data_IF_232527333061
#
_entry.id   IF_232527333061
#
_cell.length_a   1.000
_cell.length_b   1.000
_cell.length_c   1.000
_cell.angle_alpha   90.00
_cell.angle_beta   90.00
_cell.angle_gamma   90.00
#
_symmetry.space_group_name_H-M   'P 1'
#
loop_
_entity.id
_entity.type
_entity.pdbx_description
1 polymer ?
#
# COMPACT_ATOMS: atom_id res chain seq x y z
N UNK A 1 25.67 -26.06 -22.77
CA UNK A 1 24.58 -26.18 -21.83
C UNK A 1 24.77 -25.13 -21.10
N UNK A 2 23.47 -24.26 -21.45
CA UNK A 2 23.58 -22.98 -20.66
C UNK A 2 21.97 -23.02 -19.93
N UNK A 3 22.15 -22.45 -18.44
CA UNK A 3 21.46 -22.43 -17.28
C UNK A 3 20.97 -21.28 -17.92
N UNK A 4 19.61 -20.51 -18.06
CA UNK A 4 19.50 -19.13 -18.39
C UNK A 4 19.09 -18.74 -16.54
N UNK A 5 19.49 -18.20 -16.05
CA UNK A 5 18.66 -17.83 -14.45
C UNK A 5 17.40 -16.97 -14.57
N UNK A 6 15.93 -17.78 -15.21
CA UNK A 6 15.18 -16.99 -15.24
C UNK A 6 14.00 -16.48 -13.84
N UNK A 7 14.69 -16.87 -12.78
CA UNK A 7 14.66 -17.06 -11.22
C UNK A 7 14.18 -15.44 -11.12
N UNK A 8 14.76 -14.48 -11.03
CA UNK A 8 14.05 -13.07 -10.77
C UNK A 8 12.82 -12.61 -11.41
N UNK A 9 12.80 -12.80 -12.45
CA UNK A 9 11.30 -12.22 -13.10
C UNK A 9 9.77 -12.35 -12.61
N UNK A 10 9.74 -14.15 -12.29
CA UNK A 10 8.49 -14.58 -11.65
C UNK A 10 8.26 -14.26 -10.41
N UNK A 11 9.11 -14.14 -9.63
CA UNK A 11 8.95 -13.20 -8.45
C UNK A 11 8.41 -12.07 -8.35
N UNK A 12 9.10 -10.89 -9.00
CA UNK A 12 8.57 -9.82 -9.48
C UNK A 12 7.18 -9.99 -10.06
N UNK A 13 6.76 -10.51 -10.67
CA UNK A 13 5.67 -10.44 -11.40
C UNK A 13 4.40 -10.88 -10.27
N UNK A 14 5.07 -12.38 -9.80
CA UNK A 14 3.55 -12.60 -8.70
C UNK A 14 3.54 -11.71 -7.57
N UNK A 15 4.50 -10.95 -7.29
CA UNK A 15 4.81 -9.50 -6.13
C UNK A 15 3.57 -8.48 -6.71
N UNK A 16 3.74 -8.04 -8.27
CA UNK A 16 2.61 -7.20 -8.99
C UNK A 16 1.68 -8.14 -8.58
N UNK A 17 1.16 -8.50 -8.79
CA UNK A 17 0.10 -9.37 -9.34
C UNK A 17 -0.42 -9.19 -7.72
N UNK A 18 0.05 -10.06 -6.36
CA UNK A 18 -0.58 -9.63 -5.72
C UNK A 18 -0.70 -8.14 -5.09
N UNK A 19 0.25 -7.04 -5.25
CA UNK A 19 -0.39 -5.65 -4.83
C UNK A 19 -1.17 -5.10 -6.05
N UNK A 20 -1.69 -5.80 -6.74
CA UNK A 20 -2.77 -5.44 -7.70
C UNK A 20 -3.80 -5.45 -6.89
N UNK A 21 -3.81 -7.39 -6.47
CA UNK A 21 -5.27 -7.75 -5.96
C UNK A 21 -5.03 -6.98 -4.37
N UNK A 22 -4.62 -6.85 -4.08
CA UNK A 22 -4.23 -6.29 -2.54
C UNK A 22 -5.08 -4.94 -2.67
N UNK A 23 -4.66 -4.11 -3.92
CA UNK A 23 -5.25 -2.66 -4.81
C UNK A 23 -7.08 -2.90 -4.70
N UNK A 24 -6.86 -4.09 -5.34
CA UNK A 24 -8.23 -3.76 -5.99
C UNK A 24 -9.46 -4.21 -4.51
N UNK A 25 -8.52 -5.25 -3.70
CA UNK A 25 -9.28 -5.71 -2.34
C UNK A 25 -9.77 -4.12 -1.30
N UNK A 26 -9.04 -3.30 -1.72
CA UNK A 26 -8.96 -1.92 -0.70
C UNK A 26 -9.87 -1.16 -1.07
N UNK A 27 -10.20 -0.87 -2.31
CA UNK A 27 -10.93 -0.14 -3.16
C UNK A 27 -12.32 -0.54 -3.16
N UNK A 28 -12.58 -1.80 -3.17
CA UNK A 28 -14.14 -2.57 -3.21
C UNK A 28 -14.86 -2.18 -1.71
N UNK A 29 -13.63 -2.32 -0.64
CA UNK A 29 -13.84 -2.11 0.48
C UNK A 29 -14.01 -0.71 1.29
N UNK A 30 -13.36 0.18 0.37
CA UNK A 30 -13.79 1.16 0.88
C UNK A 30 -14.72 2.13 -0.04
N UNK A 31 -15.68 1.13 -0.87
CA UNK A 31 -16.87 1.65 -1.78
C UNK A 31 -18.08 1.09 -0.95
N UNK A 32 -18.15 0.07 0.08
CA UNK A 32 -18.74 -0.51 0.78
C UNK A 32 -19.55 1.13 1.76
N UNK A 33 -21.06 1.16 1.47
CA UNK A 33 -21.23 2.05 2.63
C UNK A 33 -22.29 1.06 3.74
N UNK A 34 -21.69 1.42 5.00
CA UNK A 34 -22.72 0.31 6.54
C UNK A 34 -23.96 1.09 6.24
N UNK A 35 -24.60 1.55 6.23
CA UNK A 35 -25.76 2.18 6.39
C UNK A 35 -26.73 0.95 5.12
N UNK A 36 -25.88 1.35 3.82
CA UNK A 36 -26.46 0.61 3.09
C UNK A 36 -26.29 -1.10 3.05
N UNK A 37 -25.07 -1.41 3.46
CA UNK A 37 -25.16 -2.98 3.65
C UNK A 37 -25.94 -3.09 5.02
N UNK A 38 -26.80 -2.12 5.78
CA UNK A 38 -27.42 -2.89 6.92
C UNK A 38 -29.13 -2.58 6.89
N UNK A 39 -28.95 -2.28 5.39
CA UNK A 39 -30.50 -2.18 5.21
C UNK A 39 -31.33 -3.25 4.53
N UNK A 40 -31.93 -3.45 4.82
CA UNK A 40 -33.18 -4.80 4.62
C UNK A 40 -32.06 -5.99 4.89
N UNK A 41 -31.43 -6.12 5.84
CA UNK A 41 -30.83 -7.95 6.66
C UNK A 41 -31.40 -7.33 7.84
N UNK A 42 -31.66 -9.25 8.19
CA UNK A 42 -32.55 -9.73 9.93
C UNK A 42 -31.27 -9.77 10.54
N UNK A 43 -30.07 -9.26 10.11
CA UNK A 43 -28.77 -9.08 11.57
C UNK A 43 -28.14 -8.55 10.83
N UNK A 44 -27.96 -7.24 10.63
CA UNK A 44 -26.71 -5.92 10.65
C UNK A 44 -25.92 -6.28 11.67
N UNK A 45 -25.78 -6.55 12.88
CA UNK A 45 -24.47 -6.61 13.57
C UNK A 45 -23.50 -7.45 13.08
N UNK A 46 -23.89 -8.62 12.61
CA UNK A 46 -22.97 -9.52 12.57
C UNK A 46 -22.60 -9.61 11.01
N UNK A 47 -22.98 -8.70 10.05
CA UNK A 47 -22.28 -8.39 8.73
C UNK A 47 -21.17 -7.51 8.83
N UNK A 48 -22.09 -6.19 9.62
CA UNK A 48 -20.77 -5.50 10.03
C UNK A 48 -19.72 -5.71 10.78
N UNK A 49 -19.72 -6.86 11.84
CA UNK A 49 -18.68 -7.15 12.36
C UNK A 49 -17.96 -7.90 11.24
N UNK A 50 -18.33 -8.91 10.49
CA UNK A 50 -17.73 -9.38 9.15
C UNK A 50 -16.69 -8.31 8.66
N UNK A 51 -17.97 -7.55 7.77
CA UNK A 51 -16.79 -6.82 7.01
C UNK A 51 -15.96 -5.39 7.63
N UNK A 52 -16.09 -5.45 9.18
CA UNK A 52 -15.00 -4.81 9.84
C UNK A 52 -13.72 -5.64 10.38
N UNK A 53 -13.65 -6.77 10.12
CA UNK A 53 -12.79 -8.18 10.14
C UNK A 53 -12.10 -8.04 8.55
N UNK A 54 -12.59 -8.24 7.48
CA UNK A 54 -12.18 -8.27 6.50
C UNK A 54 -11.21 -6.71 6.12
N UNK A 55 -11.86 -5.56 7.01
CA UNK A 55 -11.24 -4.34 6.71
C UNK A 55 -10.24 -4.83 7.42
N UNK A 56 -9.93 -4.69 8.74
CA UNK A 56 -8.64 -5.47 9.10
C UNK A 56 -7.91 -6.16 8.84
N UNK A 57 -8.11 -7.30 8.07
CA UNK A 57 -7.51 -8.59 7.68
C UNK A 57 -6.39 -7.38 6.42
N UNK A 58 -7.31 -7.36 5.21
CA UNK A 58 -6.65 -6.46 4.25
C UNK A 58 -5.85 -4.95 5.07
N UNK A 59 -6.08 -4.09 6.16
CA UNK A 59 -5.00 -3.06 6.22
C UNK A 59 -3.93 -3.66 6.98
N UNK A 60 -4.12 -5.07 7.43
CA UNK A 60 -3.00 -5.92 7.86
C UNK A 60 -2.09 -6.38 7.14
N UNK A 61 -2.59 -6.44 5.79
CA UNK A 61 -2.03 -7.14 4.67
C UNK A 61 -0.91 -5.90 4.11
N UNK A 62 -2.02 -4.92 3.69
CA UNK A 62 -1.47 -3.81 3.68
C UNK A 62 0.01 -3.07 4.59
N UNK A 63 -0.52 -3.13 5.46
CA UNK A 63 0.57 -3.20 6.32
C UNK A 63 1.87 -3.32 6.48
N UNK A 64 1.59 -4.72 5.88
CA UNK A 64 3.06 -5.98 6.10
C UNK A 64 3.76 -5.31 4.66
N UNK A 65 2.98 -5.06 3.33
CA UNK A 65 3.59 -4.61 2.14
C UNK A 65 4.41 -3.57 2.30
N UNK A 66 3.84 -2.45 2.80
CA UNK A 66 4.14 -1.35 3.42
C UNK A 66 5.44 -1.65 3.76
N UNK A 67 5.54 -2.52 5.32
CA UNK A 67 7.02 -2.43 5.73
C UNK A 67 8.10 -3.20 5.23
N UNK A 68 7.55 -4.18 4.31
CA UNK A 68 8.20 -4.41 3.01
C UNK A 68 8.89 -3.38 1.97
N UNK A 69 8.02 -2.66 1.61
CA UNK A 69 8.60 -1.66 1.07
C UNK A 69 9.44 -0.32 1.64
N UNK A 70 8.95 -0.57 2.85
CA UNK A 70 10.02 0.53 3.85
C UNK A 70 10.88 0.13 3.90
N UNK A 71 11.28 -1.07 4.12
CA UNK A 71 12.71 -1.76 4.39
C UNK A 71 13.66 -1.37 2.94
N UNK A 72 12.96 -1.71 2.09
CA UNK A 72 14.00 -0.97 0.98
C UNK A 72 14.09 0.35 0.54
N UNK A 73 13.23 1.55 1.11
CA UNK A 73 13.14 3.11 0.75
C UNK A 73 13.67 3.73 2.38
N UNK A 74 13.61 3.29 2.96
CA UNK A 74 13.30 3.65 4.29
C UNK A 74 11.93 4.33 5.15
N UNK A 75 11.91 4.94 6.37
CA UNK A 75 11.08 5.86 6.57
C UNK A 75 9.99 5.13 7.88
N UNK A 76 9.36 6.06 8.56
CA UNK A 76 8.44 5.22 10.10
C UNK A 76 6.84 5.09 9.37
N UNK A 77 6.32 4.04 10.85
CA UNK A 77 4.61 3.19 10.07
C UNK A 77 4.01 4.21 10.09
N UNK A 78 3.04 4.64 8.70
CA UNK A 78 2.08 5.31 8.71
C UNK A 78 0.71 4.13 8.93
N UNK A 79 0.72 2.83 9.03
CA UNK A 79 -0.04 2.52 9.85
C UNK A 79 -0.29 1.97 11.25
N UNK A 80 0.44 2.62 11.94
CA UNK A 80 0.93 2.29 13.57
C UNK A 80 -0.68 2.51 14.45
N UNK A 81 -1.43 3.89 13.80
CA UNK A 81 -2.71 3.73 14.31
C UNK A 81 -3.61 2.42 14.72
N UNK A 82 -3.29 1.70 13.92
CA UNK A 82 -3.96 0.38 13.86
C UNK A 82 -3.63 -0.59 15.47
N UNK A 83 -2.70 -0.40 15.91
CA UNK A 83 -2.00 -0.65 16.94
C UNK A 83 -3.06 0.43 18.43
N UNK A 84 -4.07 1.15 17.91
CA UNK A 84 -4.63 1.97 18.71
C UNK A 84 -5.71 0.92 19.31
N UNK A 85 -6.05 0.81 20.74
CA UNK A 85 -7.32 0.11 21.02
C UNK A 85 -8.89 0.62 20.62
N UNK A 86 -9.87 -0.57 20.35
CA UNK A 86 -11.26 -0.19 20.07
C UNK A 86 -12.15 1.43 20.09
N UNK A 87 -11.63 1.24 21.82
CA UNK A 87 -12.45 2.69 22.22
C UNK A 87 -11.44 3.56 21.70
N UNK A 88 -10.35 4.40 21.72
CA UNK A 88 -9.69 4.94 20.92
C UNK A 88 -10.23 5.30 19.25
N UNK A 89 -9.76 3.81 18.67
CA UNK A 89 -10.65 4.16 17.53
C UNK A 89 -12.27 4.77 17.19
N UNK A 90 -12.69 4.53 17.88
CA UNK A 90 -14.45 4.46 17.92
C UNK A 90 -14.22 6.06 18.45
N UNK A 91 -13.32 7.20 18.73
CA UNK A 91 -13.37 8.12 19.46
C UNK A 91 -13.32 9.35 18.22
N UNK A 92 -13.62 10.62 18.50
CA UNK A 92 -13.44 11.44 17.70
C UNK A 92 -12.20 12.09 17.34
N UNK A 93 -11.11 11.78 18.53
CA UNK A 93 -9.31 11.52 18.40
C UNK A 93 -9.20 10.48 17.02
N UNK A 94 -10.14 9.46 17.29
CA UNK A 94 -9.87 8.54 16.24
C UNK A 94 -10.26 8.61 14.71
N UNK A 95 -11.09 9.67 14.82
CA UNK A 95 -11.04 10.13 13.41
C UNK A 95 -10.45 11.25 12.63
N UNK A 96 -9.82 11.98 13.39
CA UNK A 96 -9.01 13.00 13.19
C UNK A 96 -7.42 12.05 12.97
N UNK A 97 -7.55 11.40 14.18
CA UNK A 97 -5.93 10.27 13.73
C UNK A 97 -6.51 9.70 12.47
N UNK A 98 -7.11 9.04 11.50
CA UNK A 98 -7.48 8.21 10.70
C UNK A 98 -7.31 9.76 9.62
N UNK A 99 -7.85 10.71 9.40
CA UNK A 99 -7.27 12.05 8.62
C UNK A 99 -5.75 12.13 8.35
N UNK A 100 -5.44 12.21 9.29
CA UNK A 100 -3.80 12.18 9.46
C UNK A 100 -3.08 11.43 8.74
N UNK A 101 -3.19 10.11 8.97
CA UNK A 101 -3.24 9.11 8.42
C UNK A 101 -3.10 9.38 6.78
N UNK A 102 -4.24 9.26 6.46
CA UNK A 102 -4.61 9.29 5.16
C UNK A 102 -3.62 10.81 4.43
N UNK A 103 -3.74 11.78 4.68
CA UNK A 103 -2.66 13.13 4.20
C UNK A 103 -1.28 12.62 4.22
N UNK A 104 -1.29 11.80 5.43
CA UNK A 104 0.65 11.45 5.76
C UNK A 104 0.64 10.15 4.54
N UNK A 105 -0.15 9.51 4.02
CA UNK A 105 -0.40 8.42 2.76
C UNK A 105 -0.23 9.21 1.54
N UNK A 106 -1.19 9.79 1.52
CA UNK A 106 -1.11 10.91 0.11
C UNK A 106 0.49 11.23 -0.19
N UNK A 107 0.97 12.40 0.77
CA UNK A 107 2.37 12.63 1.04
C UNK A 107 3.42 11.69 0.49
N UNK A 108 3.64 10.35 1.05
CA UNK A 108 3.94 9.08 1.07
C UNK A 108 4.21 8.61 -0.56
N UNK A 109 3.18 8.80 -1.14
CA UNK A 109 2.66 7.76 -2.25
C UNK A 109 3.01 9.14 -3.42
N UNK A 110 3.04 10.72 -3.44
CA UNK A 110 3.82 11.52 -4.21
C UNK A 110 5.18 11.75 -4.28
N UNK A 111 5.46 11.43 -2.86
CA UNK A 111 7.14 11.60 -2.99
C UNK A 111 7.76 10.34 -3.69
N UNK A 112 7.24 9.28 -3.43
CA UNK A 112 7.65 8.12 -4.22
C UNK A 112 7.78 7.84 -5.50
N UNK A 113 6.41 8.17 -6.08
CA UNK A 113 5.93 8.66 -7.34
C UNK A 113 7.41 9.44 -8.45
N UNK A 114 7.05 10.62 -7.06
CA UNK A 114 8.38 11.69 -7.49
C UNK A 114 10.16 11.17 -7.79
N UNK A 115 10.32 9.95 -6.91
CA UNK A 115 11.54 9.15 -6.91
C UNK A 115 11.75 8.54 -8.04
N UNK A 116 10.33 7.81 -8.17
CA UNK A 116 10.58 6.65 -9.43
C UNK A 116 10.74 7.09 -10.63
N UNK A 117 10.08 8.65 -11.11
CA UNK A 117 10.32 9.61 -12.51
C UNK A 117 11.98 9.81 -12.23
N UNK A 118 12.43 10.47 -11.23
CA UNK A 118 14.07 11.13 -11.44
C UNK A 118 14.94 9.40 -11.33
N UNK A 119 14.30 8.81 -10.82
CA UNK A 119 15.31 7.58 -10.99
C UNK A 119 14.99 7.13 -12.43
N UNK A 120 14.32 7.01 -13.56
CA UNK A 120 14.15 6.59 -14.76
C UNK A 120 15.24 7.54 -15.78
N UNK A 121 14.46 8.92 -15.07
CA UNK A 121 15.49 9.75 -15.76
C UNK A 121 16.79 9.71 -15.57
N UNK A 122 17.92 9.54 -14.11
CA UNK A 122 18.98 9.01 -13.88
C UNK A 122 19.47 8.17 -14.65
N UNK A 123 18.58 7.09 -14.81
CA UNK A 123 18.94 5.41 -15.57
C UNK A 123 19.33 5.90 -16.90
N UNK A 124 18.53 6.50 -17.24
CA UNK A 124 18.45 7.17 -19.25
C UNK A 124 19.88 7.99 -19.30
N UNK A 125 20.13 9.46 -18.31
CA UNK A 125 21.45 9.51 -18.51
C UNK A 125 22.78 9.11 -18.40
N UNK A 126 22.76 7.81 -16.97
CA UNK A 126 23.59 7.34 -16.88
C UNK A 126 25.14 6.82 -17.90
N UNK A 127 24.35 5.99 -18.74
CA UNK A 127 24.97 5.31 -20.04
C UNK A 127 25.73 6.73 -21.05
N UNK A 128 25.17 7.58 -20.96
CA UNK A 128 25.02 8.49 -21.91
C UNK A 128 26.54 9.57 -21.05
N UNK A 129 26.70 9.53 -19.81
CA UNK A 129 27.83 10.35 -19.40
C UNK A 129 28.88 9.40 -19.43
N UNK A 130 28.75 7.90 -19.25
CA UNK A 130 30.17 6.88 -20.04
C UNK A 130 30.34 7.10 -21.12
N UNK A 131 29.45 7.10 -22.24
CA UNK A 131 30.24 7.52 -23.85
C UNK A 131 30.24 8.26 -23.99
N UNK A 132 30.13 9.36 -23.47
CA UNK A 132 31.18 10.90 -23.51
C UNK A 132 32.53 10.72 -23.13
N UNK A 133 32.44 10.15 -21.88
CA UNK A 133 33.84 9.71 -21.19
C UNK A 133 34.41 9.12 -21.89
N UNK A 134 33.92 8.43 -22.91
CA UNK A 134 34.80 7.03 -23.49
C UNK A 134 35.12 7.78 -24.88
N UNK A 135 34.54 9.59 -25.49
CA UNK A 135 35.01 10.21 -26.78
C UNK A 135 35.78 10.75 -26.12
N UNK A 136 36.56 11.43 -24.98
CA UNK A 136 37.65 12.18 -24.29
C UNK A 136 39.31 11.34 -24.19
#
# INVERSE_FOLDING_TARGET
MMLTTTIGQATTASTLDADEALSTRLRDLALVDLDALSAGTSAPVEMIAAFAEDVADALREARTRIGALRAVLGGADPLNVLDATIRQRASDAGSTGAERVRARLGTQAEAARALARLSDLAAGLVPKLFEADRRR
#
